data_IF_587823422667
#
_entry.id   IF_587823422667
#
_cell.length_a   1.000
_cell.length_b   1.000
_cell.length_c   1.000
_cell.angle_alpha   90.00
_cell.angle_beta   90.00
_cell.angle_gamma   90.00
#
_symmetry.space_group_name_H-M   'P 1'
#
loop_
_entity.id
_entity.type
_entity.pdbx_description
1 polymer ?
#
# COMPACT_ATOMS: atom_id res chain seq x y z
N UNK A 1 3.33 34.66 -19.83
CA UNK A 1 2.96 33.94 -20.91
C UNK A 1 5.03 33.67 -21.45
N UNK A 2 5.41 32.45 -21.22
CA UNK A 2 6.19 31.62 -22.05
C UNK A 2 5.79 30.35 -21.37
N UNK A 3 4.95 29.82 -21.95
CA UNK A 3 4.67 28.39 -21.49
C UNK A 3 4.87 27.22 -22.61
N UNK A 4 6.20 27.13 -22.53
CA UNK A 4 6.70 26.24 -23.98
C UNK A 4 7.18 25.01 -23.12
N UNK A 5 7.03 23.98 -22.72
CA UNK A 5 6.84 22.88 -22.29
C UNK A 5 8.14 22.15 -23.26
N UNK A 6 9.47 22.33 -23.09
CA UNK A 6 10.79 21.69 -23.76
C UNK A 6 10.85 20.32 -23.99
N UNK A 7 11.93 19.45 -24.31
CA UNK A 7 12.02 18.66 -24.62
C UNK A 7 12.95 18.02 -23.19
N UNK A 8 13.82 19.03 -22.47
CA UNK A 8 14.51 18.59 -21.38
C UNK A 8 13.29 19.01 -20.29
N UNK A 9 11.96 19.60 -20.10
CA UNK A 9 10.57 19.58 -19.15
C UNK A 9 10.09 18.65 -19.46
N UNK A 10 9.62 17.86 -20.54
CA UNK A 10 9.50 16.34 -20.83
C UNK A 10 9.82 15.56 -20.13
N UNK A 11 11.31 15.87 -20.49
CA UNK A 11 12.09 14.56 -19.45
C UNK A 11 12.41 14.38 -18.11
N UNK A 12 12.04 15.80 -17.57
CA UNK A 12 12.43 16.02 -16.19
C UNK A 12 11.19 14.95 -15.69
N UNK A 13 9.87 15.54 -16.22
CA UNK A 13 8.06 15.22 -15.76
C UNK A 13 8.29 13.66 -15.65
N UNK A 14 8.52 13.08 -16.72
CA UNK A 14 8.43 11.60 -17.13
C UNK A 14 9.35 10.92 -16.35
N UNK A 15 10.74 10.97 -15.64
CA UNK A 15 11.37 10.38 -14.90
C UNK A 15 10.91 10.44 -13.75
N UNK A 16 10.62 12.02 -13.18
CA UNK A 16 9.67 12.30 -11.62
C UNK A 16 8.73 11.09 -11.65
N UNK A 17 7.65 11.20 -12.74
CA UNK A 17 6.39 10.57 -12.38
C UNK A 17 6.73 9.50 -12.37
N UNK A 18 7.95 8.94 -13.15
CA UNK A 18 8.04 7.01 -12.91
C UNK A 18 8.71 6.69 -11.74
N UNK A 19 9.54 7.73 -11.27
CA UNK A 19 9.93 7.89 -9.61
C UNK A 19 8.89 7.81 -8.53
N UNK A 20 8.64 8.16 -8.85
CA UNK A 20 6.92 8.89 -7.61
C UNK A 20 5.90 7.14 -8.01
N UNK A 21 5.91 6.57 -9.47
CA UNK A 21 5.40 5.71 -9.47
C UNK A 21 5.92 4.34 -8.68
N UNK A 22 7.03 4.43 -8.51
CA UNK A 22 7.76 3.02 -8.62
C UNK A 22 7.96 3.21 -6.81
N UNK A 23 8.57 4.46 -6.36
CA UNK A 23 8.30 4.45 -4.74
C UNK A 23 6.78 4.22 -4.19
N UNK A 24 5.72 4.19 -4.88
CA UNK A 24 4.28 3.96 -3.90
C UNK A 24 3.66 2.97 -4.23
N UNK A 25 4.21 2.06 -5.20
CA UNK A 25 4.16 0.15 -5.33
C UNK A 25 3.71 -0.14 -5.38
N UNK A 26 2.57 0.86 -6.08
CA UNK A 26 1.11 0.24 -5.71
C UNK A 26 0.71 -0.23 -7.12
N UNK A 27 1.09 -0.23 -8.23
CA UNK A 27 0.92 -1.27 -9.43
C UNK A 27 2.54 -1.36 -10.28
N UNK A 28 2.28 -2.93 -10.72
CA UNK A 28 3.64 -3.39 -11.52
C UNK A 28 3.63 -2.22 -12.85
N UNK A 29 4.47 -1.93 -12.82
CA UNK A 29 5.34 -0.81 -13.51
C UNK A 29 6.04 -1.60 -14.34
N UNK A 30 5.32 -1.82 -15.85
CA UNK A 30 6.21 -2.65 -17.30
C UNK A 30 6.49 -2.10 -17.85
N UNK A 31 7.13 -0.63 -17.88
CA UNK A 31 8.09 0.12 -18.31
C UNK A 31 9.38 -0.22 -17.80
N UNK A 32 10.32 -1.00 -18.39
CA UNK A 32 11.77 -2.31 -18.37
C UNK A 32 12.75 -0.84 -18.02
N UNK A 33 12.64 0.77 -18.69
CA UNK A 33 13.94 1.45 -18.76
C UNK A 33 13.19 1.95 -18.17
N UNK A 34 14.55 2.75 -16.84
CA UNK A 34 14.10 4.14 -16.09
C UNK A 34 14.39 5.68 -17.06
N UNK A 35 13.38 6.51 -16.85
CA UNK A 35 13.78 7.75 -17.80
C UNK A 35 14.71 7.99 -17.45
N UNK A 36 15.78 9.14 -18.32
CA UNK A 36 16.75 9.99 -18.12
C UNK A 36 16.36 11.31 -17.77
N UNK A 37 16.80 11.90 -16.47
CA UNK A 37 16.05 12.54 -15.81
C UNK A 37 17.08 14.08 -15.77
N UNK A 38 16.40 15.45 -16.67
CA UNK A 38 17.69 16.42 -17.62
C UNK A 38 17.78 16.76 -16.52
N UNK A 39 18.96 17.93 -16.41
CA UNK A 39 18.84 18.82 -15.90
C UNK A 39 18.94 20.77 -16.57
N UNK A 40 17.58 20.92 -15.49
CA UNK A 40 16.82 22.36 -15.75
C UNK A 40 16.94 23.03 -14.63
N UNK A 41 16.99 24.19 -14.75
CA UNK A 41 16.80 25.51 -13.77
C UNK A 41 16.31 25.19 -12.38
N UNK A 42 16.66 26.05 -11.21
CA UNK A 42 15.79 25.56 -10.23
C UNK A 42 14.55 26.33 -10.32
N UNK A 43 14.49 27.64 -11.04
CA UNK A 43 13.23 27.87 -11.73
C UNK A 43 12.08 27.11 -12.34
N UNK A 44 12.76 26.41 -13.19
CA UNK A 44 12.31 25.11 -13.86
C UNK A 44 11.33 23.88 -13.45
N UNK A 45 12.40 23.51 -12.53
CA UNK A 45 12.39 22.53 -11.46
C UNK A 45 10.59 23.19 -10.54
N UNK A 46 10.72 24.26 -9.97
CA UNK A 46 9.50 24.58 -9.40
C UNK A 46 8.55 24.16 -10.08
N UNK A 47 8.47 24.64 -11.40
CA UNK A 47 7.35 24.68 -12.31
C UNK A 47 6.90 23.72 -12.60
N UNK A 48 8.00 22.48 -12.93
CA UNK A 48 7.17 20.98 -13.13
C UNK A 48 7.04 20.73 -11.75
N UNK A 49 7.73 20.73 -10.87
CA UNK A 49 7.19 19.97 -9.38
C UNK A 49 5.42 20.56 -9.59
N UNK A 50 5.19 21.44 -9.50
CA UNK A 50 3.61 22.61 -9.69
C UNK A 50 2.66 21.27 -10.18
N UNK A 51 3.24 21.56 -12.06
CA UNK A 51 2.83 20.47 -12.77
C UNK A 51 2.37 19.58 -12.48
N UNK A 52 3.13 18.63 -11.43
CA UNK A 52 3.15 16.98 -11.59
C UNK A 52 2.17 17.20 -10.02
N UNK A 53 2.35 18.04 -9.63
CA UNK A 53 0.75 18.17 -8.68
C UNK A 53 -0.43 18.47 -8.79
N UNK A 54 -0.45 19.51 -10.14
CA UNK A 54 -1.44 19.46 -10.68
C UNK A 54 -1.79 17.76 -11.63
N UNK A 55 -1.18 17.05 -12.18
CA UNK A 55 -1.37 15.52 -12.54
C UNK A 55 -1.76 14.68 -12.07
N UNK A 56 -0.94 14.98 -10.38
CA UNK A 56 -1.35 13.64 -9.55
C UNK A 56 -2.41 14.51 -8.81
N UNK A 57 -3.27 15.36 -9.06
CA UNK A 57 -4.73 15.55 -9.10
C UNK A 57 -6.12 15.32 -9.55
N UNK A 58 -5.65 15.44 -10.93
CA UNK A 58 -6.23 14.72 -11.84
C UNK A 58 -6.17 13.47 -12.06
N UNK A 59 -5.56 12.87 -12.07
CA UNK A 59 -5.29 11.29 -12.40
C UNK A 59 -5.71 10.66 -11.08
N UNK A 60 -5.91 11.21 -9.63
CA UNK A 60 -6.72 10.47 -8.73
C UNK A 60 -7.92 11.18 -8.60
N UNK A 61 -8.41 12.20 -9.19
CA UNK A 61 -10.11 12.24 -9.66
C UNK A 61 -10.29 11.54 -10.17
N UNK A 62 -9.67 11.07 -11.69
CA UNK A 62 -10.42 9.87 -12.40
C UNK A 62 -10.51 8.33 -11.73
N UNK A 63 -9.86 8.48 -10.43
CA UNK A 63 -9.54 7.00 -9.80
C UNK A 63 -8.76 5.99 -10.23
N UNK A 64 -7.35 6.93 -10.74
CA UNK A 64 -6.47 6.23 -10.53
C UNK A 64 -5.45 6.51 -9.76
N UNK A 65 -5.26 5.92 -8.54
CA UNK A 65 -4.03 6.34 -7.37
C UNK A 65 -2.34 5.70 -7.44
N UNK A 66 -2.27 5.95 -8.95
CA UNK A 66 -1.00 5.42 -9.21
C UNK A 66 0.07 6.30 -8.33
N UNK A 67 -0.02 7.55 -8.18
CA UNK A 67 1.07 8.48 -7.62
C UNK A 67 0.68 8.74 -5.61
N UNK A 68 -0.55 7.65 -5.60
CA UNK A 68 -0.61 7.61 -3.66
C UNK A 68 0.14 6.73 -3.22
N UNK A 69 0.94 6.93 -1.92
CA UNK A 69 0.85 5.71 -1.43
C UNK A 69 0.27 5.21 -0.78
N UNK A 70 0.22 3.72 -0.74
CA UNK A 70 -0.75 2.70 0.07
C UNK A 70 -1.13 2.88 1.30
N UNK A 71 -0.47 4.18 2.30
CA UNK A 71 -0.49 4.56 3.66
C UNK A 71 0.17 6.01 3.44
N UNK A 72 -0.91 7.04 3.85
CA UNK A 72 -0.25 8.03 4.25
C UNK A 72 0.73 8.08 5.48
N UNK A 73 2.18 9.07 5.26
CA UNK A 73 3.23 8.88 6.03
C UNK A 73 2.21 9.65 7.01
N UNK A 74 1.97 9.33 8.05
CA UNK A 74 1.62 10.20 9.24
C UNK A 74 2.22 11.06 9.76
N UNK A 75 1.64 12.40 10.10
CA UNK A 75 2.34 13.76 10.28
C UNK A 75 3.30 13.63 11.60
N UNK A 76 2.17 12.62 12.62
CA UNK A 76 3.32 12.54 14.07
C UNK A 76 2.92 10.83 13.94
N UNK A 77 3.95 10.65 15.14
CA UNK A 77 3.75 9.21 15.45
C UNK A 77 2.44 8.43 16.44
N UNK A 78 2.25 9.22 17.10
CA UNK A 78 0.61 8.69 17.83
C UNK A 78 -0.52 8.70 16.85
N UNK A 79 -1.09 9.72 15.72
CA UNK A 79 -1.78 8.96 14.60
C UNK A 79 -1.65 8.15 14.22
N UNK A 80 -0.18 7.41 13.69
CA UNK A 80 -0.01 6.30 13.03
C UNK A 80 -0.17 5.26 14.22
N UNK A 81 -0.19 5.24 15.40
CA UNK A 81 -0.48 4.17 16.49
C UNK A 81 -1.80 4.07 16.33
N UNK A 82 -2.48 5.02 16.68
CA UNK A 82 -4.10 5.23 16.80
C UNK A 82 -4.74 4.53 15.62
N UNK A 83 -4.21 4.43 14.51
CA UNK A 83 -4.53 4.00 13.13
C UNK A 83 -3.90 2.85 12.27
N UNK A 84 -3.43 1.80 13.55
CA UNK A 84 -2.53 0.87 13.47
C UNK A 84 -3.39 -0.72 14.23
N UNK A 85 -3.30 -1.29 13.29
CA UNK A 85 -4.26 -2.48 14.10
C UNK A 85 -3.22 -3.42 14.36
N UNK A 86 -3.56 -4.24 14.52
CA UNK A 86 -2.45 -5.68 15.14
C UNK A 86 -3.32 -7.58 15.33
N UNK A 87 -2.33 -7.91 14.49
CA UNK A 87 -3.05 -9.54 15.08
C UNK A 87 -2.35 -10.43 15.36
N UNK A 88 -2.32 -10.70 16.67
CA UNK A 88 -1.59 -11.92 17.37
C UNK A 88 -2.26 -12.92 17.44
N UNK A 89 -1.86 -14.18 16.94
CA UNK A 89 -2.97 -15.37 16.82
C UNK A 89 -1.98 -16.31 16.91
N UNK A 90 -2.56 -17.88 16.86
CA UNK A 90 -1.88 -18.84 16.85
C UNK A 90 -1.63 -19.54 15.70
N UNK A 91 -0.35 -20.32 15.55
CA UNK A 91 0.80 -20.71 14.54
C UNK A 91 1.39 -19.82 14.05
N UNK A 92 1.78 -18.89 14.98
CA UNK A 92 2.60 -17.92 14.04
C UNK A 92 2.68 -16.77 13.83
N UNK A 93 1.02 -16.88 13.38
CA UNK A 93 0.50 -15.32 12.87
C UNK A 93 0.80 -14.00 14.30
N UNK A 94 1.69 -13.04 13.25
CA UNK A 94 1.68 -11.99 13.82
C UNK A 94 1.74 -10.80 12.78
N UNK A 95 1.06 -9.75 12.95
CA UNK A 95 0.45 -9.18 11.71
C UNK A 95 0.21 -7.52 11.87
N UNK A 96 0.86 -6.46 11.61
CA UNK A 96 0.32 -5.19 11.66
C UNK A 96 0.12 -4.27 10.14
N UNK A 97 -1.25 -3.90 10.32
CA UNK A 97 -1.90 -3.24 9.30
C UNK A 97 -2.93 -1.88 9.78
N UNK A 98 -2.99 -1.21 8.51
CA UNK A 98 -3.79 0.01 8.58
C UNK A 98 -5.28 -0.14 7.72
N UNK A 99 -6.03 0.20 8.18
CA UNK A 99 -7.82 0.71 7.58
C UNK A 99 -7.59 1.74 6.49
N UNK A 100 -7.55 2.28 4.94
CA UNK A 100 -7.71 2.94 3.90
C UNK A 100 -8.82 3.24 3.29
N UNK A 101 -9.15 4.21 2.83
CA UNK A 101 -10.12 4.41 2.03
C UNK A 101 -10.38 3.04 0.69
N UNK A 102 -9.04 2.25 0.36
CA UNK A 102 -9.08 1.51 -0.70
C UNK A 102 -9.25 0.08 -0.10
N UNK A 103 -8.88 -0.17 1.32
CA UNK A 103 -9.21 -1.54 1.52
C UNK A 103 -8.43 -1.19 2.99
N UNK A 104 -7.54 -2.66 2.98
CA UNK A 104 -6.40 -2.93 4.35
C UNK A 104 -5.24 -3.18 3.80
N UNK A 105 -4.31 -2.30 4.57
CA UNK A 105 -2.54 -2.70 3.90
C UNK A 105 -2.01 -3.53 5.25
N UNK A 106 -1.78 -4.75 5.08
CA UNK A 106 -1.21 -4.97 5.54
C UNK A 106 0.55 -4.82 5.59
N UNK A 107 1.46 -4.61 6.54
CA UNK A 107 2.53 -4.22 6.86
C UNK A 107 3.22 -4.92 6.14
N UNK A 108 4.86 -4.66 5.68
CA UNK A 108 5.99 -5.24 5.74
C UNK A 108 6.30 -5.68 6.71
N UNK A 109 7.11 -6.92 7.09
CA UNK A 109 7.99 -7.66 8.25
C UNK A 109 6.56 -8.36 8.65
N UNK A 110 5.22 -8.13 8.87
CA UNK A 110 4.04 -8.72 8.88
C UNK A 110 3.88 -10.44 8.83
N UNK A 111 3.89 -11.32 10.13
CA UNK A 111 4.33 -12.59 9.60
C UNK A 111 2.80 -13.48 9.23
N UNK A 112 2.95 -13.94 8.78
CA UNK A 112 1.36 -15.06 8.48
C UNK A 112 1.82 -16.28 9.44
N UNK A 113 0.40 -17.10 9.64
CA UNK A 113 0.40 -17.96 10.15
C UNK A 113 1.32 -19.46 9.55
N UNK A 114 1.67 -19.95 9.70
CA UNK A 114 2.56 -21.26 9.08
C UNK A 114 2.14 -22.38 8.64
N UNK A 115 0.51 -22.53 9.03
CA UNK A 115 -0.04 -23.35 8.59
C UNK A 115 -1.95 -23.06 8.55
N UNK A 116 -2.38 -23.57 7.17
CA UNK A 116 -3.82 -23.01 7.05
C UNK A 116 -5.08 -24.15 7.66
N UNK A 117 -5.78 -24.00 8.21
CA UNK A 117 -6.92 -25.05 8.47
C UNK A 117 -7.43 -25.62 7.36
N UNK A 118 -8.01 -26.95 7.62
CA UNK A 118 -8.56 -27.81 6.73
C UNK A 118 -10.10 -27.19 5.92
N UNK A 119 -10.42 -26.42 6.66
CA UNK A 119 -11.66 -25.41 5.92
C UNK A 119 -11.36 -23.84 5.55
N UNK A 120 -10.30 -23.65 5.39
CA UNK A 120 -9.64 -22.61 4.38
C UNK A 120 -10.23 -22.52 3.17
N UNK A 121 -10.69 -21.70 2.43
CA UNK A 121 -11.34 -21.18 1.20
C UNK A 121 -10.28 -21.54 0.03
N UNK A 122 -10.40 -22.16 -0.70
CA UNK A 122 -9.43 -22.64 -2.08
C UNK A 122 -9.38 -21.49 -2.63
N UNK A 123 -10.15 -20.23 -2.55
CA UNK A 123 -9.86 -18.95 -3.77
C UNK A 123 -8.96 -18.45 -2.83
N UNK A 124 -8.67 -18.20 -1.69
CA UNK A 124 -7.76 -17.86 -0.21
C UNK A 124 -6.41 -18.57 -0.62
N UNK A 125 -6.41 -19.57 -0.85
CA UNK A 125 -5.19 -20.46 -0.58
C UNK A 125 -4.42 -20.61 -2.01
N UNK A 126 -5.45 -20.09 -3.21
CA UNK A 126 -4.98 -19.62 -3.94
C UNK A 126 -4.09 -18.34 -4.32
N UNK A 127 -4.73 -17.18 -3.60
CA UNK A 127 -4.36 -15.88 -3.52
C UNK A 127 -2.91 -16.08 -2.52
N UNK A 128 -3.43 -16.80 -1.31
CA UNK A 128 -1.73 -17.03 0.18
C UNK A 128 -0.42 -17.22 -1.10
N UNK A 129 -0.91 -18.62 -2.16
CA UNK A 129 0.36 -19.06 -2.87
C UNK A 129 0.71 -18.22 -3.94
N UNK A 130 -0.30 -17.30 -4.90
CA UNK A 130 0.31 -16.56 -5.41
C UNK A 130 0.93 -15.11 -5.22
N UNK A 131 0.99 -14.83 -3.57
CA UNK A 131 2.15 -13.40 -2.75
C UNK A 131 3.45 -14.80 -2.58
N UNK A 132 2.95 -15.68 -2.11
CA UNK A 132 4.48 -16.47 -1.92
C UNK A 132 5.21 -16.56 -2.93
N UNK A 133 4.37 -17.17 -4.02
CA UNK A 133 5.65 -17.21 -5.45
C UNK A 133 5.92 -15.93 -6.13
N UNK A 134 4.89 -14.84 -5.98
CA UNK A 134 5.59 -13.71 -6.29
C UNK A 134 6.48 -13.03 -5.31
N UNK A 135 6.97 -13.53 -4.21
CA UNK A 135 8.08 -12.99 -3.08
C UNK A 135 7.43 -11.65 -2.59
N UNK A 136 6.22 -11.77 -2.41
CA UNK A 136 5.45 -10.99 -1.35
C UNK A 136 5.67 -11.52 -0.22
N UNK A 137 5.56 -12.63 -0.18
CA UNK A 137 5.83 -13.21 1.15
C UNK A 137 7.03 -14.15 1.45
N UNK A 138 7.98 -13.72 1.53
CA UNK A 138 9.00 -14.87 2.29
C UNK A 138 9.12 -15.75 3.35
N UNK A 139 9.64 -16.63 3.64
CA UNK A 139 9.41 -17.18 4.98
C UNK A 139 8.61 -17.14 5.95
N UNK A 140 6.96 -16.86 5.24
CA UNK A 140 5.87 -16.45 5.92
C UNK A 140 5.63 -15.05 6.59
N UNK A 141 6.98 -14.15 6.45
CA UNK A 141 6.60 -12.89 5.87
C UNK A 141 6.39 -12.12 5.38
N UNK A 142 5.85 -10.63 5.37
CA UNK A 142 5.49 -10.07 4.16
C UNK A 142 6.74 -9.00 3.70
N UNK A 143 6.83 -8.83 2.57
CA UNK A 143 8.63 -8.39 2.26
C UNK A 143 8.55 -7.59 1.72
N UNK A 144 7.07 -6.33 1.99
CA UNK A 144 6.58 -5.13 1.46
C UNK A 144 5.13 -5.31 2.08
N UNK A 145 5.08 -3.51 1.92
CA UNK A 145 3.15 -3.28 2.53
C UNK A 145 2.41 -4.19 1.53
N UNK A 146 1.53 -4.29 1.55
CA UNK A 146 0.26 -5.26 0.83
C UNK A 146 -1.20 -4.63 0.87
N UNK A 147 -1.67 -4.54 0.05
CA UNK A 147 -2.76 -3.88 0.26
C UNK A 147 -4.07 -4.67 -0.31
N UNK A 148 -4.61 -5.34 0.27
CA UNK A 148 -6.03 -5.94 0.59
C UNK A 148 -7.09 -5.35 0.04
N UNK A 149 -7.90 -6.19 -0.49
CA UNK A 149 -9.56 -5.61 -0.53
C UNK A 149 -10.23 -4.84 0.57
N UNK A 150 -9.88 -6.05 1.80
CA UNK A 150 -10.59 -5.60 2.82
C UNK A 150 -9.95 -6.38 4.36
N UNK A 151 -10.47 -5.50 5.65
CA UNK A 151 -9.89 -6.44 6.56
C UNK A 151 -10.02 -7.61 6.50
N UNK A 152 -11.23 -8.09 6.37
CA UNK A 152 -11.32 -9.53 6.43
C UNK A 152 -10.60 -10.17 5.46
N UNK A 153 -10.34 -10.21 4.01
CA UNK A 153 -9.14 -10.29 3.28
C UNK A 153 -7.82 -10.95 3.90
N UNK A 154 -7.55 -9.96 4.62
CA UNK A 154 -5.99 -9.59 5.10
C UNK A 154 -5.78 -10.48 6.16
N UNK A 155 -6.86 -10.66 7.42
CA UNK A 155 -7.21 -11.47 8.17
C UNK A 155 -7.41 -12.56 7.84
N UNK A 156 -7.68 -13.20 7.03
CA UNK A 156 -7.92 -14.48 6.34
C UNK A 156 -6.37 -15.02 5.69
N UNK A 157 -6.03 -13.90 5.08
CA UNK A 157 -4.56 -14.59 4.60
C UNK A 157 -3.41 -14.80 5.77
N UNK A 158 -3.53 -13.65 6.56
CA UNK A 158 -2.83 -13.71 7.98
C UNK A 158 -2.81 -14.94 8.80
N UNK A 159 -3.95 -15.19 9.02
CA UNK A 159 -4.19 -16.33 9.88
C UNK A 159 -5.04 -17.87 9.60
N UNK A 160 -4.61 -17.52 8.39
CA UNK A 160 -4.72 -19.31 7.42
C UNK A 160 -5.77 -19.84 7.89
N UNK A 161 -7.08 -18.91 7.85
CA UNK A 161 -8.53 -19.29 8.10
C UNK A 161 -9.33 -18.22 7.74
N UNK A 162 -10.91 -18.44 7.40
CA UNK A 162 -11.54 -17.77 7.68
C UNK A 162 -11.79 -16.78 9.00
N UNK A 163 -11.93 -15.59 8.58
CA UNK A 163 -11.76 -14.62 9.69
C UNK A 163 -12.31 -13.06 9.52
N UNK A 164 -12.90 -13.01 10.63
CA UNK A 164 -13.85 -11.62 10.46
C UNK A 164 -12.90 -10.61 10.73
N UNK A 165 -12.51 -9.95 9.31
CA UNK A 165 -11.29 -9.01 9.69
C UNK A 165 -11.81 -7.60 10.96
N UNK A 166 -12.95 -7.47 10.65
CA UNK A 166 -13.51 -5.96 11.88
C UNK A 166 -13.22 -6.47 13.21
N UNK A 167 -13.03 -8.24 13.86
CA UNK A 167 -13.38 -8.46 15.14
C UNK A 167 -11.63 -9.03 15.44
N UNK A 168 -11.00 -8.84 14.47
CA UNK A 168 -9.88 -9.89 14.42
C UNK A 168 -8.47 -9.22 14.59
N UNK A 169 -8.73 -7.59 14.40
CA UNK A 169 -8.00 -6.45 13.67
C UNK A 169 -8.27 -5.77 15.05
N UNK A 170 -7.13 -5.74 15.65
CA UNK A 170 -7.46 -4.66 17.06
C UNK A 170 -6.23 -3.45 17.29
N UNK A 171 -7.11 -2.54 17.67
CA UNK A 171 -5.40 -1.23 18.24
C UNK A 171 -4.64 -2.27 19.51
N UNK A 172 -3.60 -1.66 19.72
CA UNK A 172 -2.80 -2.22 20.60
C UNK A 172 -3.83 -2.55 21.84
N UNK A 173 -4.29 -1.60 22.80
CA UNK A 173 -5.20 -1.59 23.76
C UNK A 173 -6.34 -2.62 23.83
N UNK A 174 -6.13 -3.27 22.94
CA UNK A 174 -7.35 -4.62 22.50
C UNK A 174 -8.72 -4.44 21.71
N UNK A 175 -9.26 -2.64 21.54
CA UNK A 175 -10.16 -2.47 20.81
C UNK A 175 -10.17 -3.10 19.44
N UNK A 176 -11.58 -3.69 19.13
CA UNK A 176 -11.60 -4.00 17.72
C UNK A 176 -11.77 -3.33 16.82
N UNK A 177 -11.33 -3.09 15.43
CA UNK A 177 -11.75 -2.21 14.29
C UNK A 177 -13.14 -2.20 14.02
N UNK A 178 -13.99 -2.94 14.47
CA UNK A 178 -15.65 -2.77 14.23
C UNK A 178 -15.16 -1.20 14.99
N UNK A 179 -15.10 -1.53 16.07
CA UNK A 179 -15.80 -0.51 17.54
C UNK A 179 -15.34 0.65 17.15
N UNK A 180 -14.10 0.87 16.39
CA UNK A 180 -13.56 2.08 16.08
C UNK A 180 -14.55 2.75 14.88
N UNK A 181 -14.34 1.53 13.76
CA UNK A 181 -15.32 2.42 12.92
C UNK A 181 -16.95 2.59 12.94
N UNK A 182 -17.22 2.09 13.80
CA UNK A 182 -18.74 2.40 14.61
C UNK A 182 -18.76 3.76 15.49
N UNK A 183 -17.80 4.60 15.86
CA UNK A 183 -17.27 5.58 16.39
C UNK A 183 -17.02 6.97 15.68
N UNK A 184 -16.76 6.54 14.30
CA UNK A 184 -16.26 7.78 13.41
C UNK A 184 -17.79 8.15 12.17
#
# INVERSE_FOLDING_TARGET
>A
MDNNLNKAHVKYLESRLYEIAKDTDRYNLTNSNSPTKSSISESDQSEMEEFIENIKLLVNSLGFKIFEPLRKASINKEEEEKNTFYIKAARGANATGQSTSDGFVVFKDSAIADSTTNSFPQNWEKLRSTLIKNKIIEQNVFTKDYLFSSPSSAAAIVMGRSANGLTEWKTEDGRILKSIESNN
#
